data_IF_279073483533
#
_entry.id   IF_279073483533
#
_cell.length_a   1.000
_cell.length_b   1.000
_cell.length_c   1.000
_cell.angle_alpha   90.00
_cell.angle_beta   90.00
_cell.angle_gamma   90.00
#
_symmetry.space_group_name_H-M   'P 1'
#
loop_
_entity.id
_entity.type
_entity.pdbx_description
1 polymer ?
#
# COMPACT_ATOMS: atom_id res chain seq x y z
N UNK A 1 1.15 -1.99 -11.06
CA UNK A 1 0.69 -3.14 -10.58
C UNK A 1 -0.91 -2.86 -11.03
N UNK A 2 -1.64 -2.07 -10.62
CA UNK A 2 -2.73 -1.98 -10.93
C UNK A 2 -3.78 -1.80 -12.12
N UNK A 3 -3.37 -1.23 -12.96
CA UNK A 3 -3.12 -1.04 -14.30
C UNK A 3 -3.14 -2.48 -15.30
N UNK A 4 -2.21 -2.77 -15.02
CA UNK A 4 -1.92 -4.53 -15.42
C UNK A 4 -2.62 -5.24 -14.67
N UNK A 5 -3.35 -5.62 -13.58
CA UNK A 5 -4.03 -6.31 -13.13
C UNK A 5 -5.28 -6.23 -13.61
N UNK A 6 -5.88 -4.89 -13.86
CA UNK A 6 -7.24 -4.69 -14.53
C UNK A 6 -7.43 -5.02 -15.91
N UNK A 7 -6.40 -4.87 -17.00
CA UNK A 7 -6.34 -5.03 -18.27
C UNK A 7 -6.14 -6.80 -18.16
N UNK A 8 -5.44 -7.51 -17.24
CA UNK A 8 -6.02 -8.96 -17.07
C UNK A 8 -7.12 -9.49 -16.72
N UNK A 9 -7.48 -8.66 -16.45
CA UNK A 9 -9.52 -8.91 -15.60
C UNK A 9 -9.79 -9.22 -16.97
N UNK A 10 -9.73 -8.12 -17.71
CA UNK A 10 -10.65 -8.42 -18.69
C UNK A 10 -10.43 -8.96 -20.02
N UNK A 11 -8.78 -8.96 -20.16
CA UNK A 11 -8.44 -10.68 -21.28
C UNK A 11 -8.96 -12.09 -20.20
N UNK A 12 -8.88 -11.89 -19.06
CA UNK A 12 -9.00 -13.69 -18.51
C UNK A 12 -10.43 -13.75 -18.37
N UNK A 13 -11.21 -12.94 -18.49
CA UNK A 13 -12.68 -13.53 -18.12
C UNK A 13 -13.53 -14.08 -18.97
N UNK A 14 -13.01 -14.44 -19.83
CA UNK A 14 -13.89 -15.41 -21.09
C UNK A 14 -12.89 -16.84 -20.74
N UNK A 15 -11.33 -16.74 -20.51
CA UNK A 15 -11.11 -18.46 -19.68
C UNK A 15 -11.83 -18.67 -18.44
N UNK A 16 -12.68 -18.04 -17.56
CA UNK A 16 -13.26 -18.16 -16.39
C UNK A 16 -12.22 -18.15 -14.93
N UNK A 17 -11.19 -16.99 -15.53
CA UNK A 17 -9.97 -16.79 -14.55
C UNK A 17 -10.29 -15.56 -13.81
N UNK A 18 -10.38 -15.50 -12.32
CA UNK A 18 -10.39 -14.10 -11.36
C UNK A 18 -8.90 -13.85 -11.24
N UNK A 19 -8.88 -12.24 -11.63
CA UNK A 19 -7.72 -11.72 -11.36
C UNK A 19 -8.09 -10.63 -10.09
N UNK A 20 -7.73 -10.84 -8.88
CA UNK A 20 -7.76 -10.32 -7.56
C UNK A 20 -6.95 -9.44 -7.28
N UNK A 21 -7.17 -8.33 -6.63
CA UNK A 21 -5.74 -7.28 -6.31
C UNK A 21 -5.80 -7.14 -4.63
N UNK A 22 -5.01 -7.72 -3.56
CA UNK A 22 -4.85 -7.37 -2.35
C UNK A 22 -3.85 -6.21 -2.40
N UNK A 23 -4.36 -5.23 -1.89
CA UNK A 23 -3.97 -3.89 -1.24
C UNK A 23 -3.37 -3.74 -0.02
N UNK A 24 -2.07 -4.37 0.90
CA UNK A 24 -1.92 -4.10 2.04
C UNK A 24 -1.63 -2.65 2.13
N UNK A 25 -1.72 -2.09 3.63
CA UNK A 25 -1.54 -0.45 4.15
C UNK A 25 0.07 -1.17 4.99
N UNK A 26 0.32 -0.36 5.89
CA UNK A 26 0.94 -0.86 6.73
C UNK A 26 0.86 -1.86 7.49
N UNK A 27 2.14 -2.85 6.99
CA UNK A 27 2.10 -4.34 7.85
C UNK A 27 3.26 -4.88 8.67
N UNK A 28 3.13 -5.43 9.53
CA UNK A 28 4.47 -5.75 10.53
C UNK A 28 5.04 -6.93 9.95
N UNK A 29 6.04 -6.64 9.33
CA UNK A 29 6.92 -7.44 8.63
C UNK A 29 8.50 -7.01 8.39
N UNK A 30 9.36 -7.89 8.05
CA UNK A 30 10.91 -7.34 8.01
C UNK A 30 11.32 -6.29 6.50
N UNK A 31 9.88 -6.00 5.89
CA UNK A 31 9.90 -5.30 4.56
C UNK A 31 10.79 -3.57 5.12
N UNK A 32 9.49 -3.26 6.01
CA UNK A 32 9.87 -1.81 6.65
C UNK A 32 11.40 -1.70 6.97
N UNK A 33 11.90 -1.96 7.84
CA UNK A 33 13.42 -2.48 8.30
C UNK A 33 14.08 -2.24 7.23
N UNK A 34 14.25 -3.60 5.91
CA UNK A 34 14.99 -3.33 5.02
C UNK A 34 15.03 -2.01 4.02
N UNK A 35 13.56 -1.80 3.92
CA UNK A 35 13.06 -0.41 2.92
C UNK A 35 14.12 0.84 3.49
N UNK A 36 14.15 1.22 4.91
CA UNK A 36 14.93 1.77 5.73
C UNK A 36 16.43 2.22 5.42
N UNK A 37 16.51 0.39 5.45
CA UNK A 37 18.04 0.19 5.03
C UNK A 37 18.83 0.78 3.97
N UNK A 38 17.90 0.28 2.91
CA UNK A 38 17.77 0.78 1.26
C UNK A 38 18.31 2.39 1.12
N UNK A 39 17.02 2.59 1.79
CA UNK A 39 17.15 4.49 1.80
C UNK A 39 17.45 5.19 2.09
N UNK A 40 18.54 4.74 3.41
CA UNK A 40 19.26 5.56 4.12
C UNK A 40 20.62 5.56 3.39
N UNK A 41 21.06 4.14 2.55
CA UNK A 41 22.47 3.94 1.80
C UNK A 41 22.35 4.58 0.52
N UNK A 42 21.35 4.39 -0.49
CA UNK A 42 20.55 5.30 -1.54
C UNK A 42 20.72 6.67 -1.66
N UNK A 43 20.07 7.11 -0.83
CA UNK A 43 19.53 8.75 -0.86
C UNK A 43 20.33 9.20 0.56
N UNK A 44 21.36 8.53 1.21
CA UNK A 44 21.94 9.46 2.38
C UNK A 44 22.48 10.94 2.03
N UNK A 45 22.81 10.94 0.59
CA UNK A 45 23.36 12.44 0.33
C UNK A 45 22.68 12.92 -1.00
N UNK A 46 22.08 14.43 -1.39
CA UNK A 46 21.64 14.78 -2.19
C UNK A 46 20.54 15.98 -2.20
N UNK A 47 19.68 15.82 -3.33
CA UNK A 47 18.54 16.97 -3.23
C UNK A 47 17.36 16.18 -2.52
N UNK A 48 17.60 14.60 -2.03
CA UNK A 48 17.00 14.07 -1.41
C UNK A 48 16.79 13.85 0.50
N UNK A 49 17.98 14.40 0.56
CA UNK A 49 17.85 13.67 2.18
C UNK A 49 17.49 13.73 2.97
N UNK A 50 17.24 14.61 3.57
CA UNK A 50 15.39 15.46 4.31
C UNK A 50 14.19 14.37 4.22
N UNK A 51 14.11 14.38 2.65
CA UNK A 51 12.69 13.55 2.39
C UNK A 51 13.27 12.42 2.51
N UNK A 52 14.14 11.93 3.00
CA UNK A 52 14.73 10.10 2.76
C UNK A 52 14.95 10.00 4.31
N UNK A 53 15.01 10.78 5.38
CA UNK A 53 15.03 11.03 6.56
C UNK A 53 14.00 10.74 7.14
N UNK A 54 12.82 11.36 6.82
CA UNK A 54 11.31 11.79 7.00
C UNK A 54 10.94 10.24 6.69
N UNK A 55 11.03 9.88 5.56
CA UNK A 55 10.45 8.60 5.46
C UNK A 55 10.97 7.44 5.96
N UNK A 56 12.32 7.19 6.31
CA UNK A 56 12.78 6.55 7.21
C UNK A 56 12.01 6.23 8.60
N UNK A 57 11.83 7.50 8.93
CA UNK A 57 11.26 7.43 10.67
C UNK A 57 9.47 7.32 9.80
N UNK A 58 9.30 7.49 8.87
CA UNK A 58 8.13 7.03 8.53
C UNK A 58 7.56 5.37 8.67
N UNK A 59 8.95 4.89 8.31
CA UNK A 59 8.60 3.48 8.22
C UNK A 59 9.26 2.54 8.79
N UNK A 60 9.96 3.03 10.60
CA UNK A 60 9.65 2.97 11.31
C UNK A 60 8.68 3.10 12.09
N UNK A 61 7.82 3.47 12.19
CA UNK A 61 6.38 3.51 12.59
C UNK A 61 5.20 2.62 12.08
N UNK A 62 5.87 1.86 11.09
CA UNK A 62 5.23 0.95 10.33
C UNK A 62 5.28 -0.63 11.14
N UNK A 63 6.81 -0.65 11.88
CA UNK A 63 6.72 -1.47 12.66
C UNK A 63 6.32 -2.08 14.25
N UNK A 64 5.79 -0.52 14.42
CA UNK A 64 4.87 -0.67 15.71
C UNK A 64 3.72 -0.21 15.50
N UNK A 65 2.91 0.20 14.70
CA UNK A 65 1.46 0.46 14.14
C UNK A 65 1.17 -0.14 13.12
N UNK A 66 2.00 -0.77 11.87
CA UNK A 66 1.08 -1.71 10.74
C UNK A 66 0.30 -3.16 11.95
N UNK A 67 -0.37 -3.37 10.74
CA UNK A 67 -1.20 -4.15 11.06
C UNK A 67 -0.59 -5.61 11.24
N UNK A 68 -1.31 -6.52 11.92
CA UNK A 68 -0.50 -8.23 11.57
C UNK A 68 -0.99 -8.50 10.54
N UNK A 69 0.68 -9.64 9.89
CA UNK A 69 0.70 -10.00 8.78
C UNK A 69 -0.98 -11.09 8.15
N UNK A 70 -1.19 -11.40 9.39
CA UNK A 70 -2.67 -12.63 9.15
C UNK A 70 -3.95 -11.60 8.82
N UNK A 71 -3.65 -10.91 8.52
CA UNK A 71 -4.75 -9.73 8.20
C UNK A 71 -4.58 -9.70 6.23
N UNK A 72 -3.58 -10.04 5.82
CA UNK A 72 -3.07 -10.27 4.65
C UNK A 72 -3.58 -11.78 3.98
N UNK A 73 -3.39 -12.59 4.83
CA UNK A 73 -3.75 -13.71 4.74
C UNK A 73 -5.10 -14.26 4.54
N UNK A 74 -5.97 -13.62 5.21
CA UNK A 74 -7.17 -13.88 6.03
C UNK A 74 -7.79 -12.84 4.60
N UNK A 75 -7.30 -12.16 3.77
CA UNK A 75 -8.01 -11.20 3.29
C UNK A 75 -7.84 -12.32 1.44
N UNK A 76 -6.37 -12.87 1.37
CA UNK A 76 -5.92 -14.12 0.51
C UNK A 76 -7.32 -15.22 0.61
N UNK A 77 -7.07 -15.67 1.57
CA UNK A 77 -8.11 -16.73 1.95
C UNK A 77 -10.00 -16.44 1.30
N UNK A 78 -10.29 -15.27 1.98
CA UNK A 78 -11.44 -14.99 1.53
C UNK A 78 -11.05 -14.27 0.17
N UNK A 79 -10.76 -14.01 -0.58
CA UNK A 79 -10.84 -14.30 -1.92
C UNK A 79 -11.11 -15.40 -2.93
N UNK A 80 -9.75 -16.13 -2.05
CA UNK A 80 -10.11 -17.69 -3.11
C UNK A 80 -11.48 -18.58 -2.79
N UNK A 81 -12.03 -18.18 -1.60
CA UNK A 81 -12.94 -18.80 -1.12
C UNK A 81 -14.38 -18.29 -1.29
N UNK A 82 -14.30 -17.19 -1.59
CA UNK A 82 -15.66 -16.34 -2.15
C UNK A 82 -16.37 -16.46 -3.49
N UNK A 83 -17.66 -16.89 -3.60
CA UNK A 83 -18.47 -17.18 -4.82
C UNK A 83 -18.29 -16.25 -6.02
N UNK A 84 -18.49 -15.22 -5.62
CA UNK A 84 -18.34 -13.90 -6.14
C UNK A 84 -17.02 -12.86 -5.48
N UNK A 85 -15.87 -12.74 -6.03
CA UNK A 85 -14.59 -12.25 -4.92
C UNK A 85 -14.78 -10.97 -5.51
N UNK A 86 -14.28 -9.39 -4.59
CA UNK A 86 -14.22 -8.54 -4.86
C UNK A 86 -13.36 -8.02 -5.90
N UNK A 87 -13.19 -7.06 -7.13
CA UNK A 87 -11.90 -7.37 -7.66
C UNK A 87 -10.44 -6.36 -7.07
N UNK A 88 -11.27 -5.74 -5.76
CA UNK A 88 -9.80 -5.68 -4.70
C UNK A 88 -10.50 -5.67 -3.43
N UNK A 89 -9.26 -6.02 -2.51
CA UNK A 89 -9.78 -6.26 -0.99
C UNK A 89 -8.45 -5.02 -0.80
N UNK A 90 -8.57 -3.71 0.03
CA UNK A 90 -7.98 -2.92 0.99
C UNK A 90 -7.38 -3.85 2.24
N UNK A 91 -6.41 -3.93 2.86
CA UNK A 91 -6.12 -4.92 3.87
C UNK A 91 -5.10 -3.52 4.55
N UNK A 92 -5.66 -3.44 5.81
CA UNK A 92 -4.73 -2.89 7.32
C UNK A 92 -5.54 -1.35 7.20
N UNK A 93 -5.63 -1.38 8.57
CA UNK A 93 -6.51 0.61 8.92
C UNK A 93 -5.98 1.49 7.65
N UNK A 94 -4.35 1.53 7.50
CA UNK A 94 -4.30 3.00 7.44
C UNK A 94 -4.56 2.71 5.53
N UNK A 95 -4.55 1.67 5.12
CA UNK A 95 -4.93 1.69 3.50
C UNK A 95 -6.36 2.39 3.43
N UNK A 96 -7.28 1.97 4.64
CA UNK A 96 -8.77 2.40 4.16
C UNK A 96 -8.69 3.95 4.52
N UNK A 97 -7.66 4.31 5.78
CA UNK A 97 -8.03 5.52 6.15
C UNK A 97 -7.56 6.52 4.94
N UNK A 98 -6.47 6.21 4.14
CA UNK A 98 -5.99 6.99 3.09
C UNK A 98 -6.86 6.99 2.08
N UNK A 99 -7.29 5.93 1.42
CA UNK A 99 -8.32 5.64 0.52
C UNK A 99 -9.42 6.67 0.82
N UNK A 100 -10.09 6.67 1.56
CA UNK A 100 -11.42 7.48 2.10
C UNK A 100 -10.91 9.11 2.47
N UNK A 101 -9.99 9.37 2.46
CA UNK A 101 -9.44 10.90 2.27
C UNK A 101 -8.95 11.26 0.78
N UNK A 102 -8.82 10.44 0.36
CA UNK A 102 -8.06 11.16 -1.49
C UNK A 102 -9.72 11.07 -1.93
N UNK A 103 -10.77 10.16 -1.68
CA UNK A 103 -12.51 10.15 -1.77
C UNK A 103 -13.15 11.51 -1.48
N UNK A 104 -12.44 11.94 -0.54
CA UNK A 104 -13.30 13.41 -0.01
C UNK A 104 -12.67 14.34 -0.29
N UNK A 105 -11.33 14.22 -0.44
CA UNK A 105 -10.34 15.86 -0.64
C UNK A 105 -10.49 16.43 -1.98
N UNK A 106 -10.77 17.59 -3.07
CA UNK A 106 -9.87 17.49 -3.70
C UNK A 106 -8.56 17.60 -4.06
N UNK A 107 -8.39 17.23 -5.16
CA UNK A 107 -6.83 16.58 -5.59
C UNK A 107 -5.57 17.19 -4.95
N UNK A 108 -5.98 18.87 -4.97
CA UNK A 108 -4.91 19.91 -4.96
C UNK A 108 -4.73 20.39 -3.06
N UNK A 109 -5.88 19.52 -2.90
CA UNK A 109 -5.64 19.03 -1.04
C UNK A 109 -5.30 18.56 -0.50
N UNK A 110 -5.43 17.19 -1.28
CA UNK A 110 -4.67 15.56 -1.11
C UNK A 110 -2.88 16.06 -0.96
N UNK A 111 -2.81 16.61 -2.28
CA UNK A 111 -1.30 16.82 -2.25
C UNK A 111 -0.41 17.59 -1.64
N UNK A 112 -1.47 18.91 -1.07
CA UNK A 112 -0.77 19.44 -0.49
C UNK A 112 -0.86 18.78 1.21
N UNK A 113 -1.45 17.76 1.38
CA UNK A 113 -1.74 16.99 2.75
C UNK A 113 -0.22 16.08 2.84
N UNK A 114 -0.39 15.38 1.42
CA UNK A 114 0.26 14.48 1.29
C UNK A 114 1.83 15.37 1.31
N UNK A 115 2.60 16.37 0.46
CA UNK A 115 3.66 16.95 0.85
C UNK A 115 4.15 17.57 2.29
N UNK A 116 2.87 18.02 2.55
CA UNK A 116 3.39 18.40 4.22
C UNK A 116 3.64 17.00 5.27
N UNK A 117 3.30 16.01 4.61
CA UNK A 117 3.84 14.47 5.35
C UNK A 117 5.13 14.35 5.35
N UNK A 118 5.65 14.95 3.97
CA UNK A 118 6.67 14.39 3.32
C UNK A 118 8.05 15.81 3.40
N UNK A 119 6.98 16.56 4.01
CA UNK A 119 8.13 18.09 4.26
C UNK A 119 7.84 18.09 5.66
#
# INVERSE_FOLDING_TARGET
MEGLSDSLRMELTQFGIDVIVIQPGAIQTEWSKIARGKLAEISAKGAYEDMAEKHAAMLERFDSRGSAPEVVSRAVLRACTTRRPKTRYRVGQAAHAMAWLQRLLPDRSFDRLMLRMMK
#
